data_IF_922661081644
#
_entry.id   IF_922661081644
#
_cell.length_a   1.000
_cell.length_b   1.000
_cell.length_c   1.000
_cell.angle_alpha   90.00
_cell.angle_beta   90.00
_cell.angle_gamma   90.00
#
_symmetry.space_group_name_H-M   'P 1'
#
loop_
_entity.id
_entity.type
_entity.pdbx_description
1 polymer ?
#
# COMPACT_ATOMS: atom_id res chain seq x y z
N UNK A 1 12.49 1.58 -8.28
CA UNK A 1 11.81 0.95 -8.37
C UNK A 1 11.39 -0.50 -8.16
N UNK A 2 10.16 -1.20 -7.85
CA UNK A 2 10.50 -2.70 -7.14
C UNK A 2 9.06 -3.02 -6.82
N UNK A 3 9.08 -4.29 -6.55
CA UNK A 3 7.54 -4.73 -5.75
C UNK A 3 6.24 -5.01 -7.20
N UNK A 4 6.59 -5.09 -8.64
CA UNK A 4 5.85 -4.71 -9.31
C UNK A 4 4.77 -6.26 -9.42
N UNK A 5 3.54 -5.52 -10.07
CA UNK A 5 2.67 -6.53 -9.39
C UNK A 5 1.54 -6.08 -10.99
N UNK A 6 0.68 -7.24 -11.40
CA UNK A 6 0.08 -7.00 -12.06
C UNK A 6 -1.34 -6.31 -11.83
N UNK A 7 -2.53 -5.65 -12.12
CA UNK A 7 -3.68 -5.87 -12.12
C UNK A 7 -4.16 -6.53 -12.53
N UNK A 8 -5.64 -7.12 -11.53
CA UNK A 8 -6.20 -7.75 -12.56
C UNK A 8 -6.71 -7.67 -13.89
N UNK A 9 -6.70 -6.54 -14.02
CA UNK A 9 -7.28 -5.74 -16.10
C UNK A 9 -6.33 -7.05 -16.72
N UNK A 10 -4.66 -7.76 -16.13
CA UNK A 10 -3.84 -8.13 -16.67
C UNK A 10 -2.79 -7.44 -17.91
N UNK A 11 -3.38 -6.33 -17.54
CA UNK A 11 -2.87 -5.05 -18.81
C UNK A 11 -2.16 -4.22 -17.97
N UNK A 12 -2.43 -3.66 -16.53
CA UNK A 12 -1.66 -2.78 -15.91
C UNK A 12 -0.82 -3.05 -15.21
N UNK A 13 0.92 -2.99 -15.11
CA UNK A 13 1.41 -3.05 -14.03
C UNK A 13 1.21 -2.27 -12.71
N UNK A 14 1.42 -2.36 -11.32
CA UNK A 14 1.66 -1.38 -10.29
C UNK A 14 3.24 -1.51 -9.78
N UNK A 15 3.51 -0.49 -9.61
CA UNK A 15 4.94 -0.57 -8.64
C UNK A 15 4.85 0.40 -7.37
N UNK A 16 5.90 0.90 -6.87
CA UNK A 16 6.37 1.21 -6.29
C UNK A 16 7.76 1.57 -5.99
N UNK A 17 8.16 3.10 -5.54
CA UNK A 17 10.01 3.32 -5.67
C UNK A 17 9.79 4.61 -4.75
N UNK A 18 10.94 5.41 -5.23
CA UNK A 18 11.39 6.52 -4.47
C UNK A 18 12.41 7.46 -5.67
N UNK A 19 12.15 8.56 -5.39
CA UNK A 19 12.76 9.33 -6.03
C UNK A 19 14.19 9.69 -5.62
N UNK A 20 15.19 10.75 -6.80
CA UNK A 20 16.53 10.53 -6.28
C UNK A 20 16.61 11.25 -4.98
N UNK A 21 15.67 12.51 -4.66
CA UNK A 21 15.56 13.38 -3.75
C UNK A 21 14.94 12.39 -2.26
N UNK A 22 14.86 11.49 -2.63
CA UNK A 22 14.32 10.28 -1.39
C UNK A 22 12.92 10.04 -1.30
N UNK A 23 11.83 11.00 -2.32
CA UNK A 23 10.52 11.19 -1.78
C UNK A 23 10.17 9.59 -2.45
N UNK A 24 9.05 9.69 -2.04
CA UNK A 24 8.07 7.79 -2.09
C UNK A 24 6.73 7.83 -3.20
N UNK A 25 6.68 7.16 -3.46
CA UNK A 25 5.82 7.04 -4.59
C UNK A 25 5.13 5.71 -4.47
N UNK A 26 3.93 5.53 -5.13
CA UNK A 26 2.85 4.55 -5.85
C UNK A 26 2.84 4.94 -7.21
N UNK A 27 2.64 3.62 -8.55
CA UNK A 27 1.86 4.16 -9.55
C UNK A 27 1.69 3.54 -10.42
N UNK A 28 1.24 3.15 -11.41
CA UNK A 28 0.75 2.44 -12.51
C UNK A 28 0.91 2.77 -14.21
N UNK A 29 1.53 1.56 -14.87
CA UNK A 29 1.29 2.22 -16.63
C UNK A 29 0.87 0.99 -17.03
N UNK A 30 0.74 0.98 -18.01
CA UNK A 30 0.48 0.14 -19.15
C UNK A 30 1.49 -1.02 -19.87
N UNK A 31 1.77 -2.00 -20.03
CA UNK A 31 2.43 -2.83 -20.79
C UNK A 31 3.02 -1.98 -21.80
N UNK A 32 2.29 -1.28 -22.20
CA UNK A 32 2.69 -0.65 -23.64
C UNK A 32 3.14 0.45 -23.37
N UNK A 33 3.01 1.15 -22.24
CA UNK A 33 3.86 2.51 -21.61
C UNK A 33 3.08 3.17 -21.90
N UNK A 34 2.30 3.21 -22.22
CA UNK A 34 0.67 4.21 -21.92
C UNK A 34 0.33 4.24 -20.67
N UNK A 35 -0.49 5.06 -20.44
CA UNK A 35 -1.89 5.34 -19.08
C UNK A 35 -0.50 5.81 -17.81
N UNK A 36 0.09 6.36 -17.93
CA UNK A 36 1.35 6.44 -16.70
C UNK A 36 0.10 7.12 -15.63
N UNK A 37 0.40 6.62 -14.42
CA UNK A 37 0.45 7.42 -13.01
C UNK A 37 0.97 7.24 -12.43
N UNK A 38 1.64 8.31 -11.72
CA UNK A 38 2.12 8.24 -9.75
C UNK A 38 1.27 9.23 -8.74
N UNK A 39 1.55 8.88 -7.85
CA UNK A 39 1.18 9.35 -6.94
C UNK A 39 2.62 9.60 -5.75
N UNK A 40 2.91 10.80 -5.36
CA UNK A 40 4.31 10.89 -4.07
C UNK A 40 3.52 11.27 -2.58
N UNK A 41 4.34 10.45 -1.79
CA UNK A 41 3.99 10.94 -0.64
C UNK A 41 5.27 11.30 0.31
N UNK A 42 5.63 11.76 1.74
CA UNK A 42 6.64 11.88 2.08
C UNK A 42 6.87 10.98 3.10
N UNK A 43 6.93 9.80 3.37
CA UNK A 43 7.03 8.89 4.37
C UNK A 43 7.97 7.78 3.67
N UNK A 44 8.58 7.30 4.48
CA UNK A 44 9.13 5.43 4.19
C UNK A 44 8.20 4.54 4.32
N UNK A 45 8.74 4.01 3.30
CA UNK A 45 7.88 2.37 3.22
C UNK A 45 8.98 1.47 2.75
N UNK A 46 8.20 0.17 2.93
CA UNK A 46 8.80 -1.20 2.12
C UNK A 46 8.41 -1.08 0.86
N UNK A 47 6.60 -1.88 0.88
CA UNK A 47 6.01 -2.42 0.04
C UNK A 47 4.73 -1.34 -0.38
N UNK A 48 4.28 -1.64 -1.23
CA UNK A 48 3.11 -0.76 -1.91
C UNK A 48 2.62 -1.80 -2.77
N UNK A 49 1.06 -2.06 -2.74
CA UNK A 49 0.19 -2.47 -3.58
C UNK A 49 -1.02 -1.56 -3.78
N UNK A 50 -1.76 -1.97 -5.14
CA UNK A 50 -3.11 -1.29 -5.48
C UNK A 50 -3.85 -2.22 -5.98
N UNK A 51 -5.07 -2.38 -5.75
CA UNK A 51 -5.61 -2.97 -6.15
C UNK A 51 -6.55 -3.23 -7.72
N UNK A 52 -6.10 -1.86 -8.55
CA UNK A 52 -6.81 -1.81 -9.57
C UNK A 52 -8.69 -1.66 -9.77
N UNK A 53 -8.69 -1.15 -8.63
CA UNK A 53 -10.04 -1.13 -8.71
C UNK A 53 -10.29 0.67 -8.05
N UNK A 54 -8.98 1.66 -7.61
CA UNK A 54 -9.12 2.90 -7.34
C UNK A 54 -8.77 3.04 -5.75
N UNK A 55 -8.38 1.76 -5.25
CA UNK A 55 -7.27 1.72 -3.91
C UNK A 55 -6.21 1.53 -3.79
N UNK A 56 -4.94 2.39 -3.29
CA UNK A 56 -3.77 1.71 -3.04
C UNK A 56 -3.37 1.68 -1.44
N UNK A 57 -2.25 0.81 -1.04
CA UNK A 57 -1.83 0.36 0.42
C UNK A 57 -0.30 0.48 0.39
N UNK A 58 0.61 1.30 1.34
CA UNK A 58 1.98 1.07 1.76
C UNK A 58 2.15 0.24 2.97
N UNK A 59 3.13 -0.06 3.81
CA UNK A 59 3.66 -0.65 4.75
C UNK A 59 3.95 0.50 5.44
N UNK A 60 4.63 0.98 6.29
CA UNK A 60 5.26 1.55 6.61
C UNK A 60 6.21 1.39 6.94
N UNK A 61 8.00 2.26 7.22
CA UNK A 61 9.12 1.99 7.85
C UNK A 61 9.53 3.04 8.73
N UNK A 62 10.76 1.92 9.90
CA UNK A 62 11.17 2.75 10.39
C UNK A 62 10.39 3.31 11.75
N UNK A 63 9.88 4.75 11.95
CA UNK A 63 8.99 5.24 12.55
C UNK A 63 7.48 4.97 12.26
N UNK A 64 7.10 4.97 10.77
CA UNK A 64 6.62 4.50 10.15
C UNK A 64 5.75 2.98 10.66
N UNK A 65 5.06 2.62 11.64
CA UNK A 65 3.95 1.31 11.79
C UNK A 65 2.88 0.82 11.42
N UNK A 66 2.66 1.34 10.17
CA UNK A 66 0.88 1.35 9.74
C UNK A 66 0.85 0.83 8.68
N UNK A 67 -0.11 0.40 8.30
CA UNK A 67 -0.95 0.16 6.76
C UNK A 67 -1.34 1.33 6.66
N UNK A 68 -1.03 2.02 5.93
CA UNK A 68 -1.22 3.52 5.08
C UNK A 68 -2.35 3.32 3.66
N UNK A 69 -3.44 3.83 3.61
CA UNK A 69 -4.54 3.71 2.68
C UNK A 69 -4.56 4.42 1.60
N UNK A 70 -4.63 4.82 0.56
CA UNK A 70 -5.34 5.86 -0.64
C UNK A 70 -7.06 5.56 -1.18
N UNK A 71 -7.37 6.02 -1.52
CA UNK A 71 -8.58 5.73 -2.43
C UNK A 71 -8.61 6.79 -3.25
N UNK A 72 -8.90 6.19 -4.61
CA UNK A 72 -9.35 7.65 -5.55
C UNK A 72 -10.79 8.19 -5.60
N UNK A 73 -10.73 9.27 -5.43
CA UNK A 73 -11.98 10.00 -5.73
C UNK A 73 -11.91 11.32 -6.53
N UNK A 74 -12.98 11.34 -7.62
CA UNK A 74 -12.94 11.82 -8.78
C UNK A 74 -11.34 12.08 -9.82
N UNK A 75 -10.90 10.75 -9.93
CA UNK A 75 -9.76 10.48 -10.60
C UNK A 75 -8.54 10.95 -9.93
N UNK A 76 -8.85 10.96 -8.49
CA UNK A 76 -7.41 11.73 -8.08
C UNK A 76 -7.19 10.81 -6.61
N UNK A 77 -5.88 10.23 -5.99
CA UNK A 77 -5.87 9.49 -4.83
C UNK A 77 -5.99 10.41 -3.56
N UNK A 78 -7.32 10.53 -2.66
CA UNK A 78 -6.97 10.76 -1.59
C UNK A 78 -6.70 10.00 -0.69
N UNK A 79 -5.51 10.44 0.41
CA UNK A 79 -5.06 10.36 1.66
C UNK A 79 -3.47 10.77 2.00
N UNK A 80 -2.71 9.99 2.53
CA UNK A 80 -2.69 8.87 3.69
C UNK A 80 -4.16 8.81 4.47
N UNK A 81 -4.63 7.32 4.61
CA UNK A 81 -5.60 7.38 6.15
C UNK A 81 -4.74 6.01 6.61
N UNK A 82 -4.69 6.04 8.16
CA UNK A 82 -4.45 5.01 8.59
C UNK A 82 -5.24 3.94 9.10
N UNK A 83 -4.81 2.71 8.09
CA UNK A 83 -6.15 1.67 8.06
C UNK A 83 -6.00 0.42 9.42
N UNK A 84 -4.72 0.65 10.08
CA UNK A 84 -4.17 -0.46 11.24
C UNK A 84 -2.72 0.46 11.43
N UNK A 85 -2.42 -0.61 12.67
CA UNK A 85 -0.84 -0.61 13.32
C UNK A 85 -0.53 -1.89 12.47
N UNK A 86 0.77 -2.05 12.09
CA UNK A 86 1.26 -3.20 11.61
C UNK A 86 1.87 -3.80 12.60
N UNK A 87 2.43 -3.22 13.98
CA UNK A 87 3.15 -4.21 14.96
C UNK A 87 3.55 -5.21 14.43
N UNK A 88 4.73 -4.92 13.53
CA UNK A 88 5.50 -5.83 12.61
C UNK A 88 7.43 -5.31 13.00
N UNK A 89 8.14 -6.72 13.73
CA UNK A 89 9.55 -6.03 13.57
C UNK A 89 10.40 -5.75 12.72
N UNK A 90 9.76 -6.27 11.15
CA UNK A 90 11.10 -5.94 9.94
C UNK A 90 12.36 -6.56 10.34
N UNK A 91 12.28 -7.61 11.31
CA UNK A 91 13.61 -8.13 11.64
C UNK A 91 14.37 -8.69 10.27
N UNK A 92 13.37 -9.45 9.70
CA UNK A 92 14.05 -10.40 8.31
C UNK A 92 12.53 -10.51 7.72
N UNK A 93 12.87 -10.77 5.97
CA UNK A 93 12.30 -11.04 5.36
C UNK A 93 10.99 -11.53 5.51
N UNK A 94 10.94 -12.60 5.95
CA UNK A 94 9.60 -13.54 6.37
C UNK A 94 8.14 -12.75 7.39
N UNK A 95 9.15 -11.45 8.08
CA UNK A 95 8.20 -10.93 8.47
C UNK A 95 7.65 -9.41 8.28
N UNK A 96 8.11 -9.10 7.03
CA UNK A 96 7.76 -7.93 6.18
C UNK A 96 6.21 -7.94 5.63
N UNK A 97 5.48 -6.81 5.94
CA UNK A 97 4.21 -7.00 5.90
C UNK A 97 3.47 -7.42 4.64
N UNK A 98 4.21 -7.01 3.70
CA UNK A 98 3.99 -7.15 2.32
C UNK A 98 1.94 -7.15 2.10
N UNK A 99 1.42 -5.90 2.04
CA UNK A 99 0.13 -6.02 2.19
C UNK A 99 -0.58 -6.24 0.84
N UNK A 100 -1.98 -7.11 0.89
CA UNK A 100 -2.09 -7.25 -0.69
C UNK A 100 -3.77 -6.85 -0.15
N UNK A 101 -4.63 -6.70 -1.27
CA UNK A 101 -6.08 -6.30 -1.36
C UNK A 101 -6.78 -7.45 -1.68
N UNK A 102 -7.89 -8.41 -0.94
CA UNK A 102 -8.52 -8.89 -2.27
C UNK A 102 -8.99 -8.35 -2.83
N UNK A 103 -10.17 -9.81 -3.81
CA UNK A 103 -10.51 -9.29 -5.14
C UNK A 103 -11.51 -8.65 -5.11
N UNK A 104 -12.33 -7.72 -4.15
CA UNK A 104 -12.76 -6.79 -4.17
C UNK A 104 -12.58 -5.60 -3.44
N UNK A 105 -11.45 -5.42 -3.28
CA UNK A 105 -10.69 -4.54 -2.20
C UNK A 105 -11.28 -4.41 -0.82
N UNK A 106 -12.41 -4.96 -0.61
CA UNK A 106 -13.01 -5.04 1.17
C UNK A 106 -11.97 -5.24 2.42
N UNK A 107 -10.71 -6.26 1.87
CA UNK A 107 -9.99 -6.75 2.97
C UNK A 107 -8.55 -6.76 2.61
N UNK A 108 -7.94 -6.13 3.55
CA UNK A 108 -6.01 -6.05 3.42
C UNK A 108 -5.73 -7.47 3.93
N UNK A 109 -5.02 -8.61 3.47
CA UNK A 109 -4.04 -9.60 3.93
C UNK A 109 -2.67 -8.67 4.27
N UNK A 110 -2.11 -9.34 5.45
CA UNK A 110 -0.69 -8.58 5.66
C UNK A 110 -0.10 -9.50 6.31
N UNK A 111 1.65 -9.46 6.76
CA UNK A 111 1.98 -9.85 7.98
C UNK A 111 2.39 -9.46 8.87
N UNK A 112 2.11 -9.82 10.16
CA UNK A 112 3.00 -9.25 11.13
C UNK A 112 3.18 -10.38 12.29
N UNK A 113 4.47 -9.73 13.25
CA UNK A 113 4.92 -11.19 14.16
C UNK A 113 4.45 -10.71 15.54
N UNK A 114 3.57 -9.64 15.65
CA UNK A 114 2.78 -8.80 16.83
C UNK A 114 3.16 -10.11 18.31
N UNK A 115 2.35 -11.32 17.37
CA UNK A 115 2.69 -12.53 18.80
C UNK A 115 3.46 -13.16 19.02
N UNK A 116 5.30 -12.41 18.86
CA UNK A 116 6.21 -13.44 18.82
C UNK A 116 6.65 -14.52 17.31
N UNK A 117 5.83 -14.25 16.60
CA UNK A 117 6.24 -15.29 15.34
C UNK A 117 5.51 -14.62 13.85
N UNK A 118 6.14 -14.90 12.70
CA UNK A 118 5.42 -14.32 11.94
C UNK A 118 4.08 -15.16 11.45
N UNK A 119 2.71 -14.22 11.50
CA UNK A 119 1.21 -14.56 10.98
C UNK A 119 1.10 -13.68 9.94
N UNK A 120 -0.80 -14.48 9.34
CA UNK A 120 -1.37 -13.65 8.32
C UNK A 120 -2.68 -13.09 9.36
N UNK A 121 -2.32 -11.80 8.89
CA UNK A 121 -3.68 -11.31 9.92
C UNK A 121 -4.94 -10.26 8.54
N UNK A 122 -5.74 -10.41 8.46
CA UNK A 122 -6.67 -9.66 8.01
C UNK A 122 -7.16 -8.07 8.54
N UNK A 123 -7.44 -7.92 7.63
CA UNK A 123 -8.28 -6.22 8.08
C UNK A 123 -9.33 -6.12 7.02
N UNK A 124 -10.42 -5.33 7.39
CA UNK A 124 -11.52 -4.57 6.70
C UNK A 124 -11.38 -3.90 6.48
N UNK A 125 -11.09 -3.23 4.84
CA UNK A 125 -11.16 -1.62 4.58
C UNK A 125 -13.02 -0.98 4.59
N UNK A 126 -13.10 -0.17 4.76
CA UNK A 126 -13.84 0.37 5.83
C UNK A 126 -15.46 0.72 4.38
N UNK A 127 -16.18 0.78 4.23
CA UNK A 127 -17.00 1.36 2.92
C UNK A 127 -17.25 3.22 3.46
N UNK A 128 -16.90 3.52 4.09
CA UNK A 128 -16.90 5.26 4.47
C UNK A 128 -15.33 5.05 4.75
N UNK A 129 -14.63 5.89 3.89
CA UNK A 129 -13.28 6.05 3.78
C UNK A 129 -12.89 7.53 4.74
N UNK A 130 -13.89 8.24 4.83
CA UNK A 130 -13.63 9.01 5.98
C UNK A 130 -13.62 9.13 7.67
N UNK A 131 -14.21 7.40 8.22
CA UNK A 131 -14.03 7.01 9.71
C UNK A 131 -12.59 6.78 9.75
N UNK A 132 -11.63 6.58 8.52
CA UNK A 132 -10.35 5.94 9.00
C UNK A 132 -9.62 7.47 9.58
N UNK A 133 -8.57 7.71 10.53
CA UNK A 133 -8.13 8.56 10.56
C UNK A 133 -6.89 9.28 10.00
N UNK A 134 -6.84 10.33 9.15
CA UNK A 134 -5.67 10.88 8.46
C UNK A 134 -4.19 10.34 9.07
N UNK A 135 -3.34 9.89 8.27
CA UNK A 135 -1.89 9.76 8.31
C UNK A 135 -1.15 10.76 8.58
N UNK A 136 -0.49 11.32 9.82
CA UNK A 136 0.14 12.34 9.20
C UNK A 136 1.97 12.01 9.95
N UNK A 137 2.43 11.62 9.31
CA UNK A 137 4.17 11.17 9.25
C UNK A 137 4.90 11.94 10.74
#
# INVERSE_FOLDING_TARGET
>A
MGHEFFYPDGVTIGYHGFRTNGTNFFGSIKYDNTELEETEFGFDTWHGYADGLGQAIVDGRGEVKTLSIWRKQNGTYEGPRMLCELRCSFHSQKVHAHPRFDAEGKRVLFTSDKNGYGNLYLVNVPEDFSVLPLFTP
#
